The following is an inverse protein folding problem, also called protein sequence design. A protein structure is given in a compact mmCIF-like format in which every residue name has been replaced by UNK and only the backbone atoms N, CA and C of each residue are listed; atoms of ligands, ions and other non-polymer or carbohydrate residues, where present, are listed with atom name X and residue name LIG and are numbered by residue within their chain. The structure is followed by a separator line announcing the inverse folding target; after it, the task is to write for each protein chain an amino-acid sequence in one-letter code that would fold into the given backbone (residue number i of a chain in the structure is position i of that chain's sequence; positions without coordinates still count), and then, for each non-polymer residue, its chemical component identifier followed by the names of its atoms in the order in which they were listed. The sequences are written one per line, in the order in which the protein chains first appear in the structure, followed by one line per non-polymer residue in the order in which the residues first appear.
data_IF_972139885499
#
_entry.id   IF_972139885499
#
_cell.length_a   1.000
_cell.length_b   1.000
_cell.length_c   1.000
_cell.angle_alpha   90.00
_cell.angle_beta   90.00
_cell.angle_gamma   90.00
#
_symmetry.space_group_name_H-M   'P 1'
#
loop_
_entity.id
_entity.type
_entity.pdbx_description
1 polymer ?
#
# COMPACT_ATOMS: atom_id res chain seq x y z
N UNK A 1 -31.51 11.25 17.97
CA UNK A 1 -31.36 10.20 16.46
C UNK A 1 -31.69 12.16 15.91
N UNK A 2 -30.78 12.72 15.05
CA UNK A 2 -30.56 13.49 14.08
C UNK A 2 -31.23 12.54 12.41
N UNK A 3 -32.36 12.92 11.85
CA UNK A 3 -32.66 12.38 10.88
C UNK A 3 -32.59 13.76 9.61
N UNK A 4 -31.32 13.17 8.69
CA UNK A 4 -31.11 14.03 7.90
C UNK A 4 -32.14 13.68 6.78
N UNK A 5 -32.28 15.07 5.95
CA UNK A 5 -33.22 15.28 4.72
C UNK A 5 -32.68 14.76 3.70
N UNK A 6 -33.33 13.80 2.86
CA UNK A 6 -32.49 13.79 1.20
C UNK A 6 -31.50 14.42 0.63
N UNK A 7 -31.71 15.74 0.94
CA UNK A 7 -31.23 17.09 0.21
C UNK A 7 -29.92 17.14 1.00
N UNK A 8 -29.65 16.89 2.30
CA UNK A 8 -28.58 16.96 2.69
C UNK A 8 -27.75 15.89 2.95
N UNK A 9 -28.24 14.81 2.69
CA UNK A 9 -27.27 13.34 1.60
C UNK A 9 -27.24 13.80 0.62
N UNK A 10 -27.65 14.45 -0.25
CA UNK A 10 -27.16 14.37 -1.33
C UNK A 10 -25.66 15.60 -1.68
N UNK A 11 -26.08 16.62 -0.55
CA UNK A 11 -24.98 17.50 -0.58
C UNK A 11 -23.70 16.99 -0.04
N UNK A 12 -23.50 16.09 0.44
CA UNK A 12 -22.79 15.24 1.70
C UNK A 12 -21.86 14.18 0.63
N UNK A 13 -23.04 13.88 -0.12
CA UNK A 13 -22.16 12.87 -1.13
C UNK A 13 -21.74 13.41 -2.38
N UNK A 14 -22.38 14.65 -2.82
CA UNK A 14 -21.38 15.91 -3.29
C UNK A 14 -20.36 16.47 -3.20
N UNK A 15 -20.38 16.94 -1.69
CA UNK A 15 -19.46 17.24 -0.84
C UNK A 15 -17.99 16.30 -1.21
N UNK A 16 -17.99 14.90 -0.37
CA UNK A 16 -17.03 14.15 -0.33
C UNK A 16 -17.02 13.24 -1.82
N UNK A 17 -17.32 13.43 -2.81
CA UNK A 17 -17.27 13.33 -4.26
C UNK A 17 -15.96 14.41 -4.89
N UNK A 18 -16.50 15.91 -4.82
CA UNK A 18 -15.30 16.81 -4.88
C UNK A 18 -14.27 16.92 -4.03
N UNK A 19 -14.11 16.24 -2.85
CA UNK A 19 -12.57 16.55 -2.53
C UNK A 19 -12.08 15.37 -2.51
N UNK A 20 -12.44 14.44 -3.18
CA UNK A 20 -12.12 13.28 -3.98
C UNK A 20 -11.01 13.23 -5.31
N UNK A 21 -11.94 14.16 -5.83
CA UNK A 21 -11.59 14.86 -7.49
C UNK A 21 -11.00 15.38 -7.39
N UNK A 22 -10.79 16.51 -6.18
CA UNK A 22 -9.98 17.43 -6.35
C UNK A 22 -8.42 17.01 -5.10
N UNK A 23 -8.49 16.19 -4.63
CA UNK A 23 -7.44 15.01 -4.48
C UNK A 23 -7.03 14.68 -5.39
N UNK A 24 -7.20 13.54 -6.39
CA UNK A 24 -7.11 13.35 -7.53
C UNK A 24 -6.06 14.40 -8.70
N UNK A 25 -6.84 15.46 -8.94
CA UNK A 25 -6.71 16.38 -9.24
C UNK A 25 -5.15 17.31 -8.83
N UNK A 26 -4.67 16.95 -7.72
CA UNK A 26 -3.43 17.82 -6.91
C UNK A 26 -2.44 16.72 -7.31
N UNK A 27 -2.54 15.59 -6.71
CA UNK A 27 -1.57 14.52 -7.02
C UNK A 27 -1.20 14.62 -8.93
N UNK A 28 -1.85 14.67 -9.54
CA UNK A 28 -1.62 15.13 -11.13
C UNK A 28 -0.41 16.06 -11.48
N UNK A 29 -0.96 17.52 -10.93
CA UNK A 29 -0.53 18.71 -10.78
C UNK A 29 0.82 18.26 -9.97
N UNK A 30 1.36 17.45 -8.79
CA UNK A 30 2.26 17.89 -8.28
C UNK A 30 3.38 17.01 -9.41
N UNK A 31 3.08 15.75 -9.96
CA UNK A 31 4.12 14.91 -10.59
C UNK A 31 4.35 14.76 -12.00
N UNK A 32 3.61 16.04 -12.73
CA UNK A 32 4.33 16.65 -13.90
C UNK A 32 6.29 17.10 -13.65
N UNK A 33 6.56 16.43 -14.46
CA UNK A 33 8.05 16.29 -14.16
C UNK A 33 8.89 16.01 -13.05
N UNK A 34 8.29 14.88 -12.69
CA UNK A 34 8.72 14.41 -11.02
C UNK A 34 9.63 13.00 -11.79
N UNK A 35 10.66 13.13 -11.71
CA UNK A 35 11.29 11.55 -12.66
C UNK A 35 11.67 10.66 -11.64
N UNK A 36 11.40 10.66 -9.96
CA UNK A 36 11.53 9.84 -8.95
C UNK A 36 9.92 9.60 -7.93
N UNK A 37 9.55 8.20 -8.26
CA UNK A 37 8.51 7.89 -7.42
C UNK A 37 9.04 6.99 -5.99
N UNK A 38 8.82 7.32 -4.86
CA UNK A 38 8.76 6.97 -3.56
C UNK A 38 7.57 5.77 -3.10
N UNK A 39 7.30 4.90 -2.99
CA UNK A 39 6.46 3.73 -2.16
C UNK A 39 6.87 3.28 -1.28
N UNK A 40 6.47 3.88 0.33
CA UNK A 40 6.83 3.22 1.46
C UNK A 40 5.37 2.57 1.64
N UNK A 41 5.55 1.03 1.57
CA UNK A 41 4.88 -0.19 1.44
C UNK A 41 4.21 -0.55 2.75
N UNK A 42 3.53 -0.59 3.38
CA UNK A 42 3.17 -0.57 5.04
C UNK A 42 2.06 -2.14 4.50
N UNK A 43 2.78 -3.16 5.39
CA UNK A 43 2.13 -4.45 5.41
C UNK A 43 1.97 -4.98 6.50
N UNK A 44 0.71 -6.08 6.34
CA UNK A 44 0.39 -7.08 7.70
C UNK A 44 -1.25 -5.95 8.27
N UNK A 45 -1.00 -4.83 7.87
CA UNK A 45 -2.49 -4.18 8.44
C UNK A 45 -1.92 -4.11 10.07
N UNK A 46 -1.34 -3.68 10.60
CA UNK A 46 -0.90 -3.34 12.40
C UNK A 46 -1.76 -2.11 12.71
N UNK A 47 -2.90 -2.70 13.75
CA UNK A 47 -3.64 -0.95 13.90
C UNK A 47 -3.62 -0.12 14.56
N UNK A 48 -2.02 -0.01 15.25
CA UNK A 48 -1.76 1.15 15.85
C UNK A 48 -0.58 2.10 15.06
N UNK A 49 0.30 1.02 13.79
CA UNK A 49 1.17 1.65 13.14
C UNK A 49 0.18 1.72 11.65
N UNK A 50 -0.83 1.43 11.31
CA UNK A 50 -1.51 2.05 10.28
C UNK A 50 -2.59 3.29 10.50
N UNK A 51 -3.04 3.54 11.96
CA UNK A 51 -3.62 5.00 12.16
C UNK A 51 -2.16 6.13 11.97
N UNK A 52 -1.10 5.70 12.70
CA UNK A 52 -0.09 6.57 13.22
C UNK A 52 0.81 7.00 11.98
N UNK A 53 0.73 6.21 11.05
CA UNK A 53 1.17 6.32 9.41
C UNK A 53 0.00 7.13 8.70
N UNK A 54 -0.99 6.80 9.03
CA UNK A 54 -1.87 7.83 8.40
C UNK A 54 -1.82 9.13 8.84
N UNK A 55 -1.96 9.53 10.34
CA UNK A 55 -1.50 11.16 10.77
C UNK A 55 -0.09 11.18 10.24
N UNK A 56 0.50 10.61 10.33
CA UNK A 56 2.13 11.38 9.99
C UNK A 56 2.23 11.64 8.22
N UNK A 57 1.09 11.03 7.61
CA UNK A 57 1.35 11.00 5.77
C UNK A 57 0.59 11.98 5.61
N UNK A 58 -0.71 12.48 6.62
CA UNK A 58 -1.57 13.65 6.37
C UNK A 58 -1.01 15.32 6.76
N UNK A 59 0.09 15.10 7.47
CA UNK A 59 1.03 16.62 8.08
C UNK A 59 1.15 17.08 6.64
N UNK A 60 1.83 16.24 5.76
CA UNK A 60 2.30 16.29 4.48
C UNK A 60 1.54 16.43 3.47
N UNK A 61 0.13 16.24 3.61
CA UNK A 61 -1.13 15.90 2.78
C UNK A 61 -0.53 14.84 1.64
N UNK A 62 -0.03 13.94 1.93
CA UNK A 62 -0.10 12.30 0.98
C UNK A 62 -0.85 11.20 1.62
N UNK A 63 -0.90 10.13 0.52
CA UNK A 63 -1.86 9.76 0.93
C UNK A 63 -0.93 8.20 1.27
N UNK A 64 -0.88 7.27 2.47
CA UNK A 64 -0.21 6.61 2.75
C UNK A 64 -0.59 4.74 1.87
N UNK A 65 0.10 4.07 1.93
CA UNK A 65 0.25 2.62 1.07
C UNK A 65 0.07 1.98 2.28
N UNK A 66 -0.92 1.23 2.68
CA UNK A 66 -1.16 -0.20 3.59
C UNK A 66 -2.12 -1.20 3.25
N UNK A 67 -1.03 -1.64 3.02
CA UNK A 67 -1.28 -3.90 2.63
C UNK A 67 -1.97 -4.48 3.77
N UNK A 68 -3.07 -4.85 3.70
CA UNK A 68 -3.77 -5.66 5.31
C UNK A 68 -4.27 -7.17 4.28
N UNK A 69 -3.67 -7.71 5.50
CA UNK A 69 -4.31 -9.49 5.95
C UNK A 69 -5.87 -9.31 5.70
N UNK A 70 -6.64 -10.31 4.50
CA UNK A 70 -7.87 -10.07 4.94
C UNK A 70 -8.73 -10.83 5.43
N UNK A 71 -8.10 -11.83 6.38
CA UNK A 71 -8.51 -11.79 7.80
C UNK A 71 -7.50 -11.91 8.80
N UNK A 72 -7.04 -11.03 8.46
CA UNK A 72 -6.04 -10.79 10.35
C UNK A 72 -6.59 -10.51 11.41
N UNK A 73 -7.65 -9.59 11.22
CA UNK A 73 -8.53 -8.99 12.39
C UNK A 73 -9.61 -10.23 12.68
N UNK A 74 -9.47 -11.19 12.89
CA UNK A 74 -10.61 -12.03 13.05
C UNK A 74 -9.97 -13.30 14.02
N UNK A 75 -10.80 -13.45 14.79
CA UNK A 75 -10.28 -14.52 15.77
C UNK A 75 -9.92 -15.60 15.86
N UNK A 76 -9.95 -16.09 14.48
CA UNK A 76 -9.68 -17.61 13.94
C UNK A 76 -8.30 -17.78 13.12
N UNK A 77 -7.70 -16.06 12.93
CA UNK A 77 -6.43 -16.07 11.91
C UNK A 77 -5.25 -16.55 12.75
N UNK A 78 -4.57 -17.01 12.37
CA UNK A 78 -3.64 -17.75 13.27
C UNK A 78 -2.50 -17.06 12.36
N UNK A 79 -1.19 -16.73 12.87
CA UNK A 79 -0.16 -16.16 12.31
C UNK A 79 0.54 -16.99 12.47
N UNK A 80 1.15 -16.84 11.72
CA UNK A 80 2.98 -18.03 11.32
C UNK A 80 3.85 -17.15 11.51
N UNK A 81 3.84 -16.12 11.67
CA UNK A 81 5.09 -15.76 12.27
C UNK A 81 4.64 -15.15 13.92
N UNK A 82 5.69 -15.09 14.89
CA UNK A 82 5.75 -14.18 16.40
C UNK A 82 5.43 -12.47 16.18
N UNK A 83 5.97 -12.11 15.51
CA UNK A 83 5.40 -10.55 15.57
C UNK A 83 4.11 -10.28 14.72
N UNK A 84 3.49 -11.24 14.18
CA UNK A 84 1.78 -11.02 13.97
C UNK A 84 1.07 -11.25 14.85
N UNK A 85 1.57 -11.26 16.07
CA UNK A 85 0.31 -11.54 17.32
C UNK A 85 -0.07 -10.36 17.82
N UNK A 86 0.45 -9.27 17.01
CA UNK A 86 0.00 -7.49 17.39
C UNK A 86 -1.37 -7.50 16.89
N UNK A 87 -2.00 -6.61 17.46
CA UNK A 87 -3.82 -6.28 16.96
C UNK A 87 -3.55 -5.72 15.58
N UNK A 88 -4.56 -6.30 14.66
CA UNK A 88 -4.69 -5.98 13.45
C UNK A 88 -5.95 -5.29 13.30
N UNK A 89 -6.15 -4.19 12.26
CA UNK A 89 -7.00 -3.08 11.76
C UNK A 89 -7.95 -4.06 11.07
N UNK A 90 -9.75 -3.41 11.67
CA UNK A 90 -10.97 -4.54 10.94
C UNK A 90 -10.83 -3.36 9.39
N UNK A 91 -12.10 -4.05 8.94
CA UNK A 91 -12.52 -3.52 7.42
C UNK A 91 -13.58 -2.24 8.13
N UNK A 92 -13.70 -1.61 9.61
CA UNK A 92 -14.44 -0.74 9.95
C UNK A 92 -13.49 0.47 9.51
N UNK A 93 -11.98 0.08 10.18
CA UNK A 93 -11.07 0.86 10.00
C UNK A 93 -10.28 1.46 8.60
N UNK A 94 -10.53 0.23 7.93
CA UNK A 94 -9.86 0.18 6.34
C UNK A 94 -10.40 1.14 5.68
N UNK A 95 -12.12 1.12 5.97
CA UNK A 95 -12.69 1.91 5.18
C UNK A 95 -12.82 3.59 5.69
N UNK A 96 -12.72 3.82 6.98
CA UNK A 96 -12.31 4.88 7.50
C UNK A 96 -10.98 5.71 7.06
N UNK A 97 -9.98 4.92 6.94
CA UNK A 97 -8.65 5.36 6.34
C UNK A 97 -8.88 5.76 5.06
N UNK A 98 -9.30 4.54 4.47
CA UNK A 98 -9.69 4.59 2.57
C UNK A 98 -10.62 6.09 2.47
N UNK A 99 -11.57 6.55 3.40
CA UNK A 99 -12.02 7.62 3.16
C UNK A 99 -11.44 8.72 3.49
N UNK A 100 -10.25 8.91 4.20
CA UNK A 100 -9.19 9.83 4.50
C UNK A 100 -9.03 9.96 3.59
N UNK A 101 -8.26 9.12 2.30
CA UNK A 101 -7.48 9.42 1.13
C UNK A 101 -6.92 8.20 0.69
N UNK A 102 -6.12 7.17 2.16
CA UNK A 102 -5.15 6.21 1.88
C UNK A 102 -5.42 5.00 1.12
N UNK A 103 -4.17 4.60 0.76
CA UNK A 103 -4.54 3.48 0.07
C UNK A 103 -4.46 2.36 0.48
N UNK A 104 -5.86 1.40 0.93
CA UNK A 104 -5.96 -0.02 1.54
C UNK A 104 -5.71 -1.25 -0.08
N UNK A 105 -4.98 -1.86 0.26
CA UNK A 105 -4.81 -3.12 -0.57
C UNK A 105 -4.62 -3.88 -0.14
N UNK A 106 -4.64 -5.55 -0.85
CA UNK A 106 -4.56 -6.89 -0.49
C UNK A 106 -3.32 -6.92 -0.41
N UNK A 107 -3.07 -7.91 1.01
CA UNK A 107 -2.00 -8.34 1.55
C UNK A 107 -2.14 -10.18 1.67
N UNK A 108 -2.87 -10.52 0.87
CA UNK A 108 -2.76 -12.13 1.09
C UNK A 108 -4.52 -12.33 1.67
N UNK A 109 -5.13 -13.80 1.71
CA UNK A 109 -6.34 -13.86 2.82
C UNK A 109 -6.01 -14.31 4.11
N UNK A 110 -4.81 -15.21 4.07
CA UNK A 110 -4.10 -15.67 5.58
C UNK A 110 -2.59 -15.45 5.15
N UNK A 111 -1.76 -14.54 5.33
CA UNK A 111 -0.40 -14.56 5.64
C UNK A 111 0.57 -15.92 4.73
N UNK A 112 -0.12 -16.18 4.18
CA UNK A 112 0.61 -18.01 3.66
C UNK A 112 1.74 -17.13 2.16
N UNK A 113 2.89 -18.13 2.46
CA UNK A 113 3.55 -17.92 1.54
C UNK A 113 2.88 -18.87 0.12
N UNK A 114 2.67 -18.03 -0.87
CA UNK A 114 1.94 -18.45 -2.29
C UNK A 114 2.89 -19.56 -2.88
N UNK A 115 4.34 -18.87 -3.22
CA UNK A 115 5.32 -19.28 -3.62
C UNK A 115 5.52 -20.86 -3.65
N UNK A 116 5.01 -21.57 -2.15
CA UNK A 116 5.63 -22.67 -1.79
C UNK A 116 4.06 -23.39 -1.66
N UNK A 117 3.23 -23.09 -2.57
CA UNK A 117 2.06 -23.94 -2.12
C UNK A 117 1.82 -24.64 -4.04
N UNK A 118 0.73 -25.70 -4.22
CA UNK A 118 0.35 -25.59 -5.59
C UNK A 118 -0.54 -24.75 -5.98
N UNK A 119 0.15 -24.53 -7.36
CA UNK A 119 -0.54 -23.34 -7.95
C UNK A 119 -1.85 -22.96 -7.99
N UNK A 120 -3.19 -24.38 -7.91
CA UNK A 120 -4.26 -23.61 -7.54
C UNK A 120 -4.74 -23.59 -6.71
N UNK A 121 -4.19 -23.58 -5.07
CA UNK A 121 -4.11 -23.61 -4.13
C UNK A 121 -3.80 -22.12 -3.84
N UNK A 122 -2.89 -21.49 -4.48
CA UNK A 122 -2.04 -20.07 -4.36
C UNK A 122 -3.26 -19.54 -4.93
N UNK A 123 -3.95 -19.78 -6.09
CA UNK A 123 -5.24 -18.83 -6.99
C UNK A 123 -6.05 -18.53 -6.24
N UNK A 124 -6.71 -19.99 -5.73
CA UNK A 124 -7.86 -20.16 -5.26
C UNK A 124 -7.46 -19.33 -3.39
N UNK A 125 -6.64 -18.95 -3.05
CA UNK A 125 -6.19 -18.08 -1.99
C UNK A 125 -6.27 -16.26 -2.15
N UNK A 126 -5.44 -15.95 -3.40
CA UNK A 126 -6.02 -14.77 -3.73
C UNK A 126 -7.23 -14.85 -4.48
N UNK A 127 -8.08 -15.11 -4.97
CA UNK A 127 -9.23 -15.04 -4.95
C UNK A 127 -9.64 -14.82 -3.41
N UNK A 128 -9.70 -15.81 -2.77
CA UNK A 128 -10.67 -15.63 -1.67
C UNK A 128 -9.99 -14.31 -1.01
N UNK A 129 -8.70 -13.71 -1.38
CA UNK A 129 -8.71 -12.50 -0.80
C UNK A 129 -9.29 -11.26 -1.59
N UNK A 130 -9.11 -11.51 -2.56
CA UNK A 130 -9.95 -10.27 -3.58
C UNK A 130 -11.45 -10.03 -3.66
N UNK A 131 -12.45 -11.34 -3.34
CA UNK A 131 -13.29 -11.47 -3.05
C UNK A 131 -13.76 -10.99 -1.56
N UNK A 132 -13.14 -10.81 -0.24
CA UNK A 132 -13.28 -10.83 0.56
C UNK A 132 -13.01 -9.12 0.88
N UNK A 133 -12.20 -8.43 0.07
CA UNK A 133 -12.22 -6.75 -0.18
C UNK A 133 -13.17 -6.69 -0.99
N UNK A 134 -13.78 -7.54 -2.06
CA UNK A 134 -14.88 -7.03 -2.53
C UNK A 134 -15.98 -6.48 -1.26
N UNK A 135 -16.23 -7.69 -0.99
CA UNK A 135 -17.18 -7.58 0.23
C UNK A 135 -17.51 -6.77 1.35
N UNK A 136 -15.91 -6.70 1.33
CA UNK A 136 -15.59 -5.32 3.19
C UNK A 136 -15.11 -3.96 2.66
N UNK A 137 -14.56 -4.06 1.85
CA UNK A 137 -13.81 -2.75 1.52
C UNK A 137 -14.69 -1.62 0.72
N UNK A 138 -15.37 -0.70 0.77
CA UNK A 138 -16.03 0.40 -0.08
C UNK A 138 -15.86 0.64 -1.42
N UNK A 139 -15.94 0.15 -2.46
CA UNK A 139 -15.50 0.80 -3.46
C UNK A 139 -14.43 -0.23 -4.19
N UNK A 140 -13.89 -1.19 -3.23
CA UNK A 140 -13.28 -2.22 -4.05
C UNK A 140 -13.12 -2.48 -5.67
N UNK A 141 -12.47 -2.17 -6.09
CA UNK A 141 -12.21 -2.69 -7.95
C UNK A 141 -11.26 -4.19 -8.05
N UNK A 142 -11.09 -4.97 -8.25
CA UNK A 142 -9.92 -6.18 -8.61
C UNK A 142 -9.28 -5.13 -9.51
N UNK A 143 -9.46 -4.95 -10.37
CA UNK A 143 -9.36 -4.57 -11.54
C UNK A 143 -7.97 -3.08 -11.29
N UNK A 144 -8.46 -2.33 -10.25
CA UNK A 144 -7.81 -0.99 -9.95
C UNK A 144 -6.56 -1.98 -8.62
N UNK A 145 -6.75 -2.98 -7.99
CA UNK A 145 -6.04 -3.44 -7.49
C UNK A 145 -4.60 -3.97 -6.93
N UNK A 146 -3.52 -3.19 -6.64
CA UNK A 146 -2.18 -3.66 -6.35
C UNK A 146 -2.32 -4.99 -5.37
N UNK A 147 -1.88 -6.36 -5.76
CA UNK A 147 -2.03 -7.46 -5.12
C UNK A 147 -0.57 -7.62 -4.32
N UNK A 148 0.00 -7.69 -3.38
CA UNK A 148 1.17 -8.07 -2.42
C UNK A 148 1.04 -8.77 -2.18
N UNK A 149 2.50 -9.63 -2.31
CA UNK A 149 2.41 -11.01 -1.81
C UNK A 149 3.43 -11.08 -0.84
N UNK A 150 2.44 -12.08 0.36
CA UNK A 150 3.64 -12.40 1.48
C UNK A 150 5.15 -13.01 0.94
N UNK A 151 5.69 -12.36 1.78
CA UNK A 151 7.10 -12.99 2.12
C UNK A 151 7.71 -12.31 0.91
N UNK A 152 7.02 -11.43 0.15
CA UNK A 152 7.98 -10.54 -1.22
C UNK A 152 7.76 -11.92 -2.28
N UNK A 153 7.48 -13.40 -2.53
CA UNK A 153 7.76 -14.24 -3.00
C UNK A 153 6.50 -14.57 -4.04
N UNK A 154 6.85 -14.89 -5.34
CA UNK A 154 5.96 -15.21 -5.91
C UNK A 154 6.77 -16.31 -7.09
N UNK A 155 5.22 -17.06 -8.39
CA UNK A 155 6.39 -17.88 -9.07
C UNK A 155 5.74 -17.20 -10.58
N UNK A 156 6.58 -17.30 -11.46
CA UNK A 156 6.20 -17.29 -13.04
C UNK A 156 4.73 -17.85 -13.55
N UNK A 157 4.43 -18.88 -13.22
CA UNK A 157 2.76 -18.95 -13.84
C UNK A 157 1.85 -18.49 -12.82
N UNK A 158 2.16 -17.95 -11.53
CA UNK A 158 1.33 -17.41 -10.61
C UNK A 158 0.83 -15.85 -11.33
N UNK A 159 2.30 -15.62 -11.30
CA UNK A 159 2.22 -13.92 -11.82
C UNK A 159 1.64 -14.07 -13.10
N UNK A 160 1.84 -14.95 -14.11
CA UNK A 160 0.84 -14.46 -15.38
C UNK A 160 -0.15 -14.88 -15.34
N UNK A 161 -0.76 -15.33 -14.36
CA UNK A 161 -2.10 -15.65 -13.98
C UNK A 161 -2.91 -14.05 -13.51
N UNK A 162 -1.95 -13.71 -12.27
CA UNK A 162 -2.52 -12.69 -11.89
C UNK A 162 -2.49 -11.21 -12.74
N UNK A 163 -1.52 -11.17 -13.41
CA UNK A 163 -1.88 -10.32 -14.35
C UNK A 163 -3.30 -9.48 -15.22
N UNK A 164 -3.94 -10.81 -15.04
CA UNK A 164 -5.21 -10.67 -15.79
C UNK A 164 -6.56 -10.52 -14.78
N UNK A 165 -6.08 -10.64 -13.39
CA UNK A 165 -6.52 -10.40 -12.47
C UNK A 165 -7.17 -9.14 -11.85
N UNK A 166 -5.71 -8.21 -12.13
CA UNK A 166 -5.44 -6.99 -11.22
C UNK A 166 -4.61 -5.95 -11.82
N UNK A 167 -4.85 -5.15 -11.05
CA UNK A 167 -4.05 -3.88 -11.60
C UNK A 167 -2.83 -4.32 -11.68
N UNK A 168 -1.80 -4.80 -10.81
CA UNK A 168 -0.64 -4.81 -10.56
C UNK A 168 -0.17 -5.43 -9.29
N UNK A 169 0.97 -5.97 -9.39
CA UNK A 169 1.34 -6.72 -7.87
C UNK A 169 2.70 -6.58 -7.89
N UNK A 170 3.00 -6.53 -6.54
CA UNK A 170 4.58 -6.35 -5.61
C UNK A 170 5.07 -7.48 -5.54
N UNK A 171 6.09 -8.05 -5.98
CA UNK A 171 7.27 -9.10 -5.72
C UNK A 171 8.34 -8.67 -5.37
N UNK A 172 9.55 -9.62 -5.32
CA UNK A 172 10.75 -9.40 -4.66
C UNK A 172 11.51 -8.69 -5.89
N UNK A 173 12.49 -7.54 -5.44
CA UNK A 173 13.01 -7.49 -6.42
C UNK A 173 14.45 -6.12 -5.91
N UNK A 174 14.14 -4.98 -6.60
CA UNK A 174 14.91 -3.41 -6.20
C UNK A 174 13.78 -2.47 -6.79
N UNK A 175 14.61 -1.43 -6.90
CA UNK A 175 14.11 -0.12 -7.51
C UNK A 175 13.76 -0.75 -8.95
N UNK A 176 12.21 0.09 -9.20
CA UNK A 176 12.31 -0.27 -10.88
C UNK A 176 12.71 0.66 -12.07
N UNK A 177 13.51 0.70 -12.92
CA UNK A 177 13.91 1.39 -13.61
C UNK A 177 12.97 1.92 -14.43
N UNK A 178 13.06 2.99 -14.62
CA UNK A 178 12.18 3.46 -15.80
C UNK A 178 10.67 2.99 -16.14
N UNK A 179 10.15 3.41 -14.91
CA UNK A 179 8.18 2.59 -15.01
C UNK A 179 7.57 3.22 -15.84
N UNK A 180 6.88 2.61 -16.28
CA UNK A 180 6.04 2.71 -17.62
C UNK A 180 5.07 2.45 -17.51
N UNK A 181 3.69 3.01 -18.59
CA UNK A 181 2.36 2.60 -18.71
C UNK A 181 1.76 1.52 -18.43
N UNK A 182 1.10 0.57 -18.26
CA UNK A 182 0.60 -0.92 -18.47
C UNK A 182 1.54 -1.62 -17.44
N UNK A 183 2.77 -1.22 -16.85
CA UNK A 183 3.61 -2.17 -15.71
C UNK A 183 2.85 -2.66 -14.69
N UNK A 184 2.62 -4.40 -15.09
CA UNK A 184 2.16 -4.83 -13.90
C UNK A 184 2.98 -5.52 -12.83
N UNK A 185 3.73 -5.72 -13.47
CA UNK A 185 4.87 -6.52 -11.96
C UNK A 185 5.74 -5.32 -11.87
N UNK A 186 5.53 -4.79 -10.54
CA UNK A 186 6.09 -4.33 -9.26
C UNK A 186 7.50 -5.26 -8.58
N UNK A 187 8.42 -4.69 -8.58
CA UNK A 187 9.39 -5.14 -7.44
C UNK A 187 9.71 -4.60 -6.32
N UNK A 188 9.91 -5.23 -5.07
CA UNK A 188 10.58 -3.89 -4.06
C UNK A 188 11.78 -4.47 -3.52
N UNK A 189 12.26 -3.27 -2.45
CA UNK A 189 13.02 -3.86 -1.56
C UNK A 189 12.45 -4.13 -0.21
N UNK A 190 12.69 -4.97 0.67
CA UNK A 190 12.56 -5.20 2.20
C UNK A 190 14.02 -5.21 2.95
N UNK A 191 14.07 -4.94 4.22
CA UNK A 191 15.07 -5.20 5.13
C UNK A 191 14.95 -5.43 6.28
N UNK A 192 15.48 -6.40 6.99
CA UNK A 192 15.50 -6.99 8.39
C UNK A 192 15.50 -5.65 9.37
N UNK A 193 14.79 -6.92 10.85
CA UNK A 193 15.27 -5.67 12.07
C UNK A 193 16.49 -5.39 12.41
N UNK A 194 17.06 -4.35 12.53
CA UNK A 194 17.79 -3.56 12.99
C UNK A 194 18.27 -2.55 11.54
N UNK A 195 18.15 -2.55 10.40
CA UNK A 195 18.68 -2.38 9.58
C UNK A 195 17.68 -1.26 8.79
N UNK A 196 16.37 -1.30 9.06
CA UNK A 196 15.26 -1.04 8.29
C UNK A 196 15.50 0.38 7.78
N UNK A 197 16.23 1.57 8.66
CA UNK A 197 16.14 2.67 8.20
C UNK A 197 17.41 3.23 7.74
N UNK A 198 18.06 2.74 8.05
CA UNK A 198 19.69 2.92 7.13
C UNK A 198 19.38 2.06 5.42
N UNK A 199 19.06 1.26 5.71
CA UNK A 199 19.13 0.19 4.35
C UNK A 199 17.96 0.96 3.30
N UNK A 200 16.64 1.89 4.34
CA UNK A 200 15.91 2.65 3.24
C UNK A 200 16.57 3.74 3.08
N UNK A 201 17.43 4.27 3.44
CA UNK A 201 18.32 5.77 3.11
C UNK A 201 19.63 5.29 2.49
N UNK A 202 19.70 4.18 2.09
CA UNK A 202 20.38 3.63 1.03
C UNK A 202 19.73 3.36 -0.57
N UNK A 203 18.93 3.23 -0.07
CA UNK A 203 17.85 2.90 -1.12
C UNK A 203 16.89 4.35 -1.79
N UNK A 204 16.89 5.01 -1.30
CA UNK A 204 16.83 6.56 -1.99
C UNK A 204 18.02 7.18 -2.57
N UNK A 205 18.87 6.91 -1.71
CA UNK A 205 19.81 7.56 -2.21
C UNK A 205 20.27 7.00 -2.99
N UNK A 206 20.35 5.79 -3.68
CA UNK A 206 20.61 4.81 -5.18
C UNK A 206 19.69 5.45 -6.52
N UNK A 207 18.28 4.86 -5.68
CA UNK A 207 17.41 5.61 -6.50
C UNK A 207 17.53 7.39 -7.45
N UNK A 208 17.88 8.34 -6.43
CA UNK A 208 18.47 9.70 -6.81
C UNK A 208 19.42 9.71 -7.77
N UNK A 209 20.09 8.76 -7.70
CA UNK A 209 20.90 8.63 -8.85
C UNK A 209 20.94 8.34 -9.90
N UNK A 210 19.62 7.74 -10.26
CA UNK A 210 19.45 7.65 -11.82
C UNK A 210 18.33 8.38 -12.10
N UNK A 211 18.61 8.26 -13.90
CA UNK A 211 17.95 9.35 -14.42
C UNK A 211 16.13 9.21 -14.11
N UNK A 212 15.96 8.50 -13.52
CA UNK A 212 14.64 8.04 -13.42
C UNK A 212 14.44 6.57 -12.64
N UNK A 213 13.19 6.62 -11.64
CA UNK A 213 13.08 5.48 -11.22
C UNK A 213 12.02 5.19 -10.34
N UNK A 214 11.33 4.11 -10.16
CA UNK A 214 10.67 3.97 -8.90
C UNK A 214 10.75 2.80 -7.75
N UNK A 215 11.46 3.70 -6.22
CA UNK A 215 11.36 2.92 -5.08
C UNK A 215 9.78 2.54 -4.57
N UNK A 216 9.95 1.19 -4.47
CA UNK A 216 8.73 0.55 -3.73
C UNK A 216 10.25 -0.16 -2.31
N UNK A 217 9.30 0.16 -1.52
CA UNK A 217 9.89 0.19 0.15
C UNK A 217 8.86 -0.86 0.88
N UNK A 218 8.98 -2.32 0.99
CA UNK A 218 7.89 -2.73 2.22
C UNK A 218 8.90 -2.62 3.65
N UNK A 219 7.63 -1.96 4.29
CA UNK A 219 8.28 -2.43 5.61
C UNK A 219 6.99 -2.68 5.86
N UNK A 220 6.59 -2.59 7.59
CA UNK A 220 5.70 -3.30 8.22
C UNK A 220 4.75 -2.21 9.05
N UNK A 221 5.22 -2.27 10.36
CA UNK A 221 4.99 -1.16 11.18
C UNK A 221 5.82 -0.51 11.79
N UNK A 222 5.09 0.53 12.73
CA UNK A 222 6.00 1.62 13.19
C UNK A 222 6.55 1.34 14.31
N UNK A 223 7.55 1.85 15.31
CA UNK A 223 8.18 1.51 16.51
C UNK A 223 8.16 0.28 17.22
N UNK A 224 7.21 -0.38 17.95
CA UNK A 224 7.33 -1.70 18.22
C UNK A 224 6.46 -2.37 17.32
N UNK A 225 5.67 -2.25 16.77
CA UNK A 225 5.28 -3.42 15.73
C UNK A 225 6.11 -4.07 14.16
N UNK A 226 5.46 -4.96 14.45
CA UNK A 226 5.64 -6.25 13.11
C UNK A 226 7.63 -6.53 12.95
N UNK A 227 7.60 -6.95 11.41
CA UNK A 227 9.03 -7.04 11.74
C UNK A 227 9.98 -6.36 10.80
N UNK A 228 11.01 -5.27 11.69
CA UNK A 228 11.90 -4.62 11.37
C UNK A 228 10.77 -3.05 11.02
N UNK A 229 10.56 -2.65 12.34
CA UNK A 229 9.72 -1.71 12.45
C UNK A 229 10.59 -0.08 12.51
N UNK A 230 10.52 0.86 11.22
CA UNK A 230 10.84 1.79 11.77
C UNK A 230 10.49 3.05 12.74
N UNK A 231 10.95 3.81 12.95
CA UNK A 231 10.32 4.68 14.49
C UNK A 231 9.54 5.59 13.41
N UNK A 232 8.33 6.25 14.31
CA UNK A 232 7.38 6.87 13.66
C UNK A 232 8.23 8.42 13.73
N UNK A 233 9.15 8.70 14.60
CA UNK A 233 9.74 9.96 13.90
C UNK A 233 10.85 10.08 13.00
N UNK A 234 11.62 8.90 12.79
CA UNK A 234 12.14 8.54 11.07
C UNK A 234 11.23 8.82 10.42
N UNK A 235 10.70 8.12 10.43
CA UNK A 235 9.39 8.33 9.05
C UNK A 235 8.50 10.07 8.87
N UNK A 236 8.36 10.67 10.32
CA UNK A 236 8.22 12.23 9.70
C UNK A 236 9.26 13.01 9.58
N UNK A 237 10.21 12.96 9.93
CA UNK A 237 12.04 13.41 9.51
C UNK A 237 12.05 13.00 7.87
N UNK A 238 11.84 11.88 7.41
CA UNK A 238 11.96 10.91 5.98
C UNK A 238 11.13 12.59 5.15
N UNK A 239 9.84 12.13 5.67
CA UNK A 239 8.58 12.25 4.55
C UNK A 239 8.89 14.20 4.69
N UNK A 240 9.66 14.97 5.32
CA UNK A 240 9.94 16.24 5.56
C UNK A 240 10.76 16.35 4.49
N UNK A 241 11.82 15.84 4.55
CA UNK A 241 12.79 15.97 3.69
C UNK A 241 12.52 15.66 2.24
N UNK A 242 11.40 14.57 1.93
CA UNK A 242 11.01 13.83 0.48
C UNK A 242 10.61 15.20 0.07
N UNK A 243 9.39 15.34 0.83
CA UNK A 243 8.73 16.76 0.27
C UNK A 243 9.02 17.65 -0.48
N UNK A 244 10.43 18.11 -0.11
CA UNK A 244 10.89 19.37 -0.29
C UNK A 244 12.02 19.18 -1.84
N UNK A 245 12.15 18.13 -2.29
CA UNK A 245 12.98 16.93 -2.99
C UNK A 245 11.67 17.37 -4.68
N UNK A 246 12.44 18.45 -5.40
CA UNK A 246 11.50 18.60 -6.67
C UNK A 246 11.35 17.52 -7.98
N UNK A 247 12.26 16.67 -7.57
CA UNK A 247 12.42 15.30 -8.46
C UNK A 247 11.31 14.20 -7.86
N UNK A 248 10.91 14.48 -6.81
CA UNK A 248 10.40 13.00 -5.74
C UNK A 248 8.98 13.23 -5.96
N UNK A 249 8.10 12.63 -6.00
CA UNK A 249 6.99 12.24 -6.05
C UNK A 249 6.94 10.99 -4.98
N UNK A 250 6.02 11.02 -3.52
CA UNK A 250 5.32 10.24 -2.66
C UNK A 250 4.01 10.12 -2.96
N UNK A 251 3.98 8.34 -3.41
CA UNK A 251 2.74 8.04 -4.14
C UNK A 251 2.71 6.67 -3.58
N UNK A 252 1.23 6.16 -3.23
CA UNK A 252 0.72 4.59 -2.87
C UNK A 252 1.03 4.20 -4.06
N UNK A 253 1.00 2.78 -4.65
CA UNK A 253 1.36 1.83 -5.65
C UNK A 253 0.27 1.95 -6.54
N UNK A 254 -0.83 1.77 -6.22
CA UNK A 254 -1.95 1.83 -7.36
C UNK A 254 -1.98 3.17 -7.62
N UNK A 255 -2.10 3.89 -6.99
CA UNK A 255 -1.85 5.55 -7.77
C UNK A 255 -0.93 6.10 -8.46
N UNK A 256 0.68 5.76 -8.10
CA UNK A 256 1.82 5.81 -8.83
C UNK A 256 1.45 4.97 -10.14
N UNK A 257 0.59 3.96 -10.29
CA UNK A 257 0.62 2.99 -11.76
C UNK A 257 -0.60 3.85 -12.46
N UNK A 258 -1.44 4.24 -11.82
CA UNK A 258 -2.78 5.14 -12.21
C UNK A 258 -1.97 6.66 -13.14
N UNK A 259 -1.26 7.19 -13.00
CA UNK A 259 -0.27 7.69 -12.99
C UNK A 259 0.72 7.49 -13.79
N UNK A 260 1.16 6.56 -14.36
CA UNK A 260 1.80 6.24 -15.53
C UNK A 260 1.33 6.56 -16.90
N UNK A 261 -0.59 6.23 -16.32
CA UNK A 261 -0.94 6.17 -17.44
C UNK A 261 -0.93 7.45 -18.37
#
# INVERSE_FOLDING_TARGET
MATYTRRQMILLGVAAALSTQEMFGREKVNRVGKRHIITLSFDDGFKKSSVLTAEIYEKYKLSACINVIATGHLSSFKSPDEWQVTEKGDFVLWNELQARGHEIMPYGYKHANKAKLPLQNAKDLIRACLDYFTEHLTGFEKQKAIFNFPYNESTPDLEAWLMNEVLGFRTAGGINPNPYKGQKRLTCSAFGPGSTEEELEKEINALLKLPSGWLIYNTHGLNSEGWGPMSSAFLDRLLDRLVAIDSVAILPAGRALLALS
#
